data_IF_633560046293
#
_entry.id   IF_633560046293
#
_cell.length_a   1.000
_cell.length_b   1.000
_cell.length_c   1.000
_cell.angle_alpha   90.00
_cell.angle_beta   90.00
_cell.angle_gamma   90.00
#
_symmetry.space_group_name_H-M   'P 1'
#
loop_
_entity.id
_entity.type
_entity.pdbx_description
1 polymer ?
#
# COMPACT_ATOMS: atom_id res chain seq x y z
N UNK A 1 -13.75 -13.12 -66.66
CA UNK A 1 -12.62 -13.79 -65.61
C UNK A 1 -12.98 -13.60 -63.85
N UNK A 2 -13.48 -14.61 -63.05
CA UNK A 2 -13.95 -14.12 -61.49
C UNK A 2 -13.06 -15.13 -60.89
N UNK A 3 -11.88 -14.55 -59.89
CA UNK A 3 -11.00 -14.64 -59.10
C UNK A 3 -11.67 -14.87 -57.91
N UNK A 4 -11.69 -16.04 -57.21
CA UNK A 4 -11.93 -16.39 -55.80
C UNK A 4 -10.62 -16.65 -55.29
N UNK A 5 -10.11 -16.18 -54.77
CA UNK A 5 -8.97 -16.82 -53.38
C UNK A 5 -9.21 -16.72 -51.53
N UNK A 6 -9.90 -17.60 -51.30
CA UNK A 6 -9.44 -18.33 -49.63
C UNK A 6 -9.51 -17.09 -48.97
N UNK A 7 -10.13 -17.20 -48.26
CA UNK A 7 -9.82 -16.32 -47.09
C UNK A 7 -9.85 -17.52 -45.55
N UNK A 8 -8.25 -17.81 -45.28
CA UNK A 8 -8.29 -18.55 -44.18
C UNK A 8 -8.73 -18.19 -42.92
N UNK A 9 -9.10 -19.31 -42.37
CA UNK A 9 -10.01 -19.25 -40.95
C UNK A 9 -8.88 -19.45 -39.80
N UNK A 10 -8.20 -18.81 -39.60
CA UNK A 10 -7.55 -18.67 -38.42
C UNK A 10 -7.31 -18.22 -37.11
N UNK A 11 -8.35 -18.26 -37.28
CA UNK A 11 -9.61 -17.30 -35.80
C UNK A 11 -9.90 -18.48 -34.85
N UNK A 12 -10.22 -19.58 -35.56
CA UNK A 12 -11.34 -20.68 -34.82
C UNK A 12 -9.66 -21.62 -34.02
N UNK A 13 -8.60 -21.57 -34.83
CA UNK A 13 -7.29 -22.86 -34.09
C UNK A 13 -6.84 -22.30 -33.26
N UNK A 14 -6.62 -20.68 -33.24
CA UNK A 14 -6.06 -19.96 -31.95
C UNK A 14 -6.80 -19.61 -30.81
N UNK A 15 -7.90 -19.75 -30.77
CA UNK A 15 -8.89 -19.75 -29.88
C UNK A 15 -9.61 -21.16 -29.09
N UNK A 16 -9.22 -22.15 -29.63
CA UNK A 16 -8.69 -23.76 -29.10
C UNK A 16 -7.52 -24.21 -28.54
N UNK A 17 -6.64 -23.64 -28.54
CA UNK A 17 -5.62 -23.82 -27.92
C UNK A 17 -5.24 -23.29 -26.64
N UNK A 18 -6.13 -21.85 -26.69
CA UNK A 18 -5.67 -21.20 -25.31
C UNK A 18 -6.64 -21.42 -24.21
N UNK A 19 -7.69 -23.06 -24.63
CA UNK A 19 -8.49 -23.00 -23.60
C UNK A 19 -8.11 -24.66 -22.65
N UNK A 20 -6.96 -25.63 -23.44
CA UNK A 20 -6.92 -26.62 -22.76
C UNK A 20 -5.77 -25.95 -21.52
N UNK A 21 -6.47 -25.53 -20.38
CA UNK A 21 -5.59 -25.31 -19.25
C UNK A 21 -6.36 -25.33 -17.89
N UNK A 22 -7.41 -26.83 -17.56
CA UNK A 22 -7.71 -27.46 -16.58
C UNK A 22 -6.49 -27.59 -15.48
N UNK A 23 -5.15 -27.65 -15.50
CA UNK A 23 -4.08 -27.44 -14.39
C UNK A 23 -3.66 -26.25 -14.14
N UNK A 24 -4.04 -25.39 -14.42
CA UNK A 24 -3.46 -23.88 -14.35
C UNK A 24 -3.60 -23.48 -12.84
N UNK A 25 -4.67 -24.04 -12.20
CA UNK A 25 -5.52 -22.99 -11.38
C UNK A 25 -4.81 -23.96 -10.26
N UNK A 26 -4.44 -25.35 -9.81
CA UNK A 26 -3.02 -26.23 -9.00
C UNK A 26 -1.58 -25.66 -9.40
N UNK A 27 -1.74 -25.42 -10.45
CA UNK A 27 -0.13 -25.14 -10.51
C UNK A 27 0.23 -23.57 -9.82
N UNK A 28 -1.29 -22.58 -10.24
CA UNK A 28 -0.71 -21.37 -10.11
C UNK A 28 -0.72 -21.51 -8.66
N UNK A 29 -1.38 -21.84 -7.75
CA UNK A 29 -1.28 -21.82 -6.22
C UNK A 29 -0.83 -22.31 -5.60
N UNK A 30 0.48 -23.59 -5.91
CA UNK A 30 1.68 -23.74 -5.71
C UNK A 30 2.44 -23.21 -6.37
N UNK A 31 2.52 -22.35 -7.26
CA UNK A 31 3.37 -21.05 -7.46
C UNK A 31 3.41 -19.80 -6.32
N UNK A 32 2.52 -19.55 -6.20
CA UNK A 32 2.00 -18.54 -5.21
C UNK A 32 2.56 -18.68 -3.46
N UNK A 33 2.27 -20.18 -3.26
CA UNK A 33 3.01 -20.61 -2.21
C UNK A 33 4.68 -20.39 -2.25
N UNK A 34 5.08 -21.11 -3.21
CA UNK A 34 6.57 -21.42 -2.76
C UNK A 34 6.89 -19.67 -3.39
N UNK A 35 6.59 -18.79 -3.98
CA UNK A 35 6.61 -17.19 -3.98
C UNK A 35 6.40 -16.65 -2.65
N UNK A 36 5.81 -16.72 -2.15
CA UNK A 36 5.34 -15.92 -0.43
C UNK A 36 6.68 -16.59 0.19
N UNK A 37 7.24 -18.28 0.13
CA UNK A 37 7.88 -18.71 0.97
C UNK A 37 9.41 -18.16 0.71
N UNK A 38 9.93 -18.09 -0.64
CA UNK A 38 10.61 -17.58 -1.00
C UNK A 38 11.01 -16.15 -0.84
N UNK A 39 9.89 -14.87 -0.76
CA UNK A 39 10.02 -13.75 -0.59
C UNK A 39 10.15 -13.36 0.87
N UNK A 40 9.89 -14.49 1.44
CA UNK A 40 10.03 -14.52 3.26
C UNK A 40 11.16 -14.31 4.22
N UNK A 41 12.02 -15.71 3.26
CA UNK A 41 12.94 -15.86 3.43
C UNK A 41 14.40 -14.63 3.10
N UNK A 42 14.05 -14.53 1.75
CA UNK A 42 14.89 -13.36 1.05
C UNK A 42 15.14 -11.80 2.14
N UNK A 43 13.63 -11.86 2.31
CA UNK A 43 13.76 -10.08 3.55
C UNK A 43 14.22 -10.89 4.75
N UNK A 44 14.25 -11.87 5.05
CA UNK A 44 14.95 -12.43 6.43
C UNK A 44 16.54 -12.19 6.31
N UNK A 45 16.99 -12.64 5.01
CA UNK A 45 18.17 -12.98 4.46
C UNK A 45 18.52 -11.64 3.95
N UNK A 46 18.15 -10.53 3.79
CA UNK A 46 18.38 -9.76 3.48
C UNK A 46 18.64 -8.74 4.92
N UNK A 47 17.85 -8.64 5.99
CA UNK A 47 17.61 -8.31 7.01
C UNK A 47 18.78 -8.24 8.34
N UNK A 48 19.26 -9.57 7.77
CA UNK A 48 20.23 -10.33 8.59
C UNK A 48 21.94 -9.42 7.72
N UNK A 49 22.21 -9.39 6.65
CA UNK A 49 23.23 -8.60 5.84
C UNK A 49 22.80 -6.99 6.05
N UNK A 50 22.17 -6.60 6.21
CA UNK A 50 21.91 -5.07 7.15
C UNK A 50 22.58 -4.86 8.02
N UNK A 51 22.40 -5.88 9.38
CA UNK A 51 22.55 -5.95 10.74
C UNK A 51 23.80 -6.04 10.66
N UNK A 52 24.98 -7.02 9.53
CA UNK A 52 25.78 -7.43 9.69
C UNK A 52 26.93 -6.32 9.13
N UNK A 53 26.47 -5.98 7.94
CA UNK A 53 27.38 -4.73 7.08
C UNK A 53 26.97 -3.69 7.73
N UNK A 54 26.49 -3.47 8.94
CA UNK A 54 26.22 -1.84 10.11
C UNK A 54 26.81 -2.20 11.10
N UNK A 55 26.79 -3.40 11.64
CA UNK A 55 28.13 -3.83 12.59
C UNK A 55 29.29 -3.75 11.66
N UNK A 56 29.74 -4.29 11.02
CA UNK A 56 30.89 -3.91 10.36
C UNK A 56 31.54 -2.27 10.01
N UNK A 57 30.42 -1.66 9.68
CA UNK A 57 30.81 -0.32 9.36
C UNK A 57 31.21 0.49 10.55
N UNK A 58 30.36 0.44 11.81
CA UNK A 58 31.20 0.59 12.90
C UNK A 58 32.06 0.13 13.71
N UNK A 59 32.86 -1.09 13.32
CA UNK A 59 34.10 -1.44 13.71
C UNK A 59 34.77 -1.08 12.57
N UNK A 60 34.99 -0.32 11.01
CA UNK A 60 35.60 0.06 10.36
C UNK A 60 35.93 1.80 10.74
N UNK A 61 34.79 2.07 11.38
CA UNK A 61 34.31 3.67 11.64
C UNK A 61 35.03 3.87 12.71
N UNK A 62 35.37 2.69 13.74
CA UNK A 62 35.82 3.04 15.44
C UNK A 62 37.15 2.65 14.59
N UNK A 63 37.68 1.26 14.30
CA UNK A 63 39.33 1.55 14.02
C UNK A 63 39.74 2.64 13.21
N UNK A 64 39.18 3.39 12.40
CA UNK A 64 40.07 4.88 11.58
C UNK A 64 39.65 5.93 12.34
N UNK A 65 39.00 5.99 13.24
CA UNK A 65 38.52 7.17 14.15
C UNK A 65 39.83 7.14 15.00
N UNK A 66 40.16 5.60 15.71
CA UNK A 66 41.10 5.62 17.04
C UNK A 66 42.49 4.99 16.77
N UNK A 67 42.52 4.67 15.82
CA UNK A 67 44.15 4.65 15.34
C UNK A 67 44.85 5.30 14.38
N UNK A 68 44.13 6.05 13.73
CA UNK A 68 45.18 7.57 12.58
C UNK A 68 44.95 8.48 12.41
N UNK A 69 45.43 9.21 13.03
CA UNK A 69 45.39 10.64 13.40
C UNK A 69 45.98 11.59 11.99
N UNK A 70 47.10 10.68 11.46
CA UNK A 70 47.43 11.00 9.73
C UNK A 70 47.13 10.34 8.90
N UNK A 71 46.34 10.60 7.72
CA UNK A 71 45.59 10.16 6.77
C UNK A 71 44.63 9.77 6.45
N UNK A 72 43.38 9.82 7.28
CA UNK A 72 42.39 9.69 7.37
C UNK A 72 41.47 10.01 5.62
N UNK A 73 41.81 11.36 5.31
CA UNK A 73 40.78 11.99 4.70
C UNK A 73 40.54 11.00 3.18
N UNK A 74 41.41 10.69 2.34
CA UNK A 74 40.91 10.31 0.92
C UNK A 74 40.76 8.44 1.00
N UNK A 75 41.73 8.15 1.42
CA UNK A 75 41.35 6.32 0.39
C UNK A 75 40.10 6.23 1.78
N UNK A 76 40.33 6.27 3.02
CA UNK A 76 39.34 5.47 3.84
C UNK A 76 37.75 6.64 4.07
N UNK A 77 37.92 7.78 3.13
CA UNK A 77 36.46 8.41 3.32
C UNK A 77 35.78 7.66 2.06
N UNK A 78 36.47 7.15 0.90
CA UNK A 78 35.45 6.71 -0.26
C UNK A 78 34.98 5.15 0.17
N UNK A 79 35.98 4.29 1.08
CA UNK A 79 36.09 3.12 1.57
C UNK A 79 34.37 3.66 2.80
N UNK A 80 34.45 4.25 3.79
CA UNK A 80 33.29 4.73 4.62
C UNK A 80 32.35 4.89 3.70
N UNK A 81 31.88 5.92 2.57
CA UNK A 81 30.78 5.91 1.66
C UNK A 81 30.69 4.57 1.00
N UNK A 82 31.63 4.05 0.47
CA UNK A 82 31.28 2.90 -0.20
C UNK A 82 30.52 1.59 0.87
N UNK A 83 30.52 1.67 2.02
CA UNK A 83 30.30 0.91 3.26
C UNK A 83 28.86 1.15 2.95
N UNK A 84 28.83 2.38 3.72
CA UNK A 84 27.41 2.90 3.77
C UNK A 84 26.14 2.95 2.77
N UNK A 85 26.82 3.11 1.57
CA UNK A 85 26.15 2.87 0.12
C UNK A 85 25.73 1.43 -0.14
N UNK A 86 26.52 0.55 0.41
CA UNK A 86 26.13 -0.53 0.60
C UNK A 86 24.78 -1.25 1.20
N UNK A 87 25.39 -0.46 2.81
CA UNK A 87 23.84 -0.69 3.26
C UNK A 87 22.57 -0.10 2.73
N UNK A 88 22.35 1.06 2.36
CA UNK A 88 21.36 1.82 1.53
C UNK A 88 20.96 0.99 0.46
N UNK A 89 21.76 0.23 -0.23
CA UNK A 89 21.37 -0.51 -1.41
C UNK A 89 20.49 -1.97 -0.63
N UNK A 90 20.86 -2.42 0.06
CA UNK A 90 20.42 -3.16 1.06
C UNK A 90 19.18 -3.28 1.88
N UNK A 91 18.74 -1.73 1.95
CA UNK A 91 17.89 -1.32 2.23
C UNK A 91 16.52 -1.10 1.53
N UNK A 92 17.10 -0.82 0.51
CA UNK A 92 16.66 -0.63 -0.68
C UNK A 92 16.25 -1.75 -1.25
N UNK A 93 16.71 -2.45 -1.05
CA UNK A 93 16.28 -4.27 -1.46
C UNK A 93 15.16 -4.63 -0.56
N UNK A 94 15.52 -4.22 0.56
CA UNK A 94 14.53 -4.61 1.45
C UNK A 94 13.28 -3.67 1.37
N UNK A 95 12.80 -2.96 0.85
CA UNK A 95 12.09 -2.15 0.72
C UNK A 95 11.06 -2.28 -0.14
N UNK A 96 12.24 -3.01 -1.18
CA UNK A 96 11.23 -3.81 -2.29
C UNK A 96 10.86 -5.29 -2.48
N UNK A 97 11.25 -6.19 -1.77
CA UNK A 97 11.15 -7.70 -1.29
C UNK A 97 10.15 -6.90 0.08
N UNK A 98 10.10 -6.31 0.93
CA UNK A 98 8.83 -5.57 1.42
C UNK A 98 7.73 -5.22 1.12
N UNK A 99 7.76 -4.49 0.08
CA UNK A 99 6.82 -3.76 -0.84
C UNK A 99 6.01 -4.87 -1.96
N UNK A 100 6.65 -6.27 -2.14
CA UNK A 100 6.36 -6.99 -2.65
C UNK A 100 4.87 -7.94 -1.84
N UNK A 101 5.83 -8.17 -0.98
CA UNK A 101 5.08 -9.07 0.36
C UNK A 101 4.06 -8.41 1.09
N UNK A 102 3.49 -7.27 0.86
CA UNK A 102 2.41 -6.21 1.36
C UNK A 102 1.57 -6.74 -0.02
N UNK A 103 1.70 -6.26 -1.25
CA UNK A 103 1.08 -5.84 -2.65
C UNK A 103 1.03 -7.66 -3.46
N UNK A 104 1.63 -8.32 -3.19
CA UNK A 104 1.91 -9.79 -3.85
C UNK A 104 2.05 -9.08 -5.59
N UNK A 105 2.51 -7.85 -5.53
CA UNK A 105 2.63 -7.76 -6.77
C UNK A 105 3.96 -6.49 -6.78
N UNK A 106 5.19 -6.74 -8.14
CA UNK A 106 6.35 -5.90 -7.48
C UNK A 106 5.86 -4.68 -8.12
N UNK A 107 6.79 -3.48 -7.59
CA UNK A 107 6.42 -2.30 -7.70
C UNK A 107 7.57 -1.72 -8.94
N UNK A 108 7.19 -2.03 -10.22
CA UNK A 108 7.76 -1.78 -10.98
C UNK A 108 8.72 -0.44 -10.79
N UNK A 109 8.21 0.84 -10.48
CA UNK A 109 8.54 1.78 -10.13
C UNK A 109 9.72 2.15 -9.37
N UNK A 110 9.60 1.33 -7.92
CA UNK A 110 10.60 1.25 -7.02
C UNK A 110 11.98 0.51 -7.50
N UNK A 111 11.65 -0.35 -8.27
CA UNK A 111 12.76 -1.37 -8.80
C UNK A 111 13.54 -0.67 -9.97
N UNK A 112 12.62 -0.02 -11.07
CA UNK A 112 13.56 1.26 -11.71
C UNK A 112 14.68 2.20 -10.77
N UNK A 113 14.16 2.76 -10.14
CA UNK A 113 14.62 3.63 -9.03
C UNK A 113 15.53 3.09 -7.97
N UNK A 114 15.80 2.16 -7.50
CA UNK A 114 16.64 1.09 -7.28
C UNK A 114 17.92 0.79 -8.07
N UNK A 115 17.43 0.56 -9.60
CA UNK A 115 18.20 0.70 -10.53
C UNK A 115 19.47 2.07 -10.35
N UNK A 116 18.36 3.15 -10.95
CA UNK A 116 19.12 4.52 -10.95
C UNK A 116 19.96 4.86 -9.55
N UNK A 117 19.55 4.39 -8.44
CA UNK A 117 20.36 4.31 -7.13
C UNK A 117 21.79 3.64 -7.47
N UNK A 118 21.97 2.21 -7.74
CA UNK A 118 22.82 1.36 -7.84
C UNK A 118 23.70 2.26 -8.84
N UNK A 119 23.30 2.49 -9.63
CA UNK A 119 24.11 3.13 -10.87
C UNK A 119 24.86 4.89 -10.37
N UNK A 120 24.03 5.44 -9.47
CA UNK A 120 24.77 6.40 -8.95
C UNK A 120 25.67 6.08 -7.78
N UNK A 121 25.04 5.12 -7.33
CA UNK A 121 26.66 4.71 -6.27
C UNK A 121 27.62 4.73 -7.62
N UNK A 122 28.02 3.76 -8.13
CA UNK A 122 28.95 3.11 -9.31
C UNK A 122 29.80 4.12 -9.25
N UNK A 123 28.91 5.39 -9.49
CA UNK A 123 29.59 6.51 -9.88
C UNK A 123 30.17 7.63 -8.47
N UNK A 124 29.97 7.66 -7.63
CA UNK A 124 30.37 7.82 -6.36
C UNK A 124 31.66 6.76 -6.01
N UNK A 125 32.04 6.13 -6.43
CA UNK A 125 32.92 5.50 -5.94
C UNK A 125 34.01 5.18 -6.82
N UNK A 126 33.46 5.91 -8.22
CA UNK A 126 34.44 5.52 -9.30
C UNK A 126 36.53 6.19 -9.30
N UNK A 127 36.92 5.84 -9.41
CA UNK A 127 38.08 6.54 -9.76
C UNK A 127 38.69 6.70 -10.99
N UNK A 128 37.72 7.72 -11.48
CA UNK A 128 38.38 7.81 -13.07
C UNK A 128 39.75 7.75 -13.33
N UNK A 129 40.35 7.72 -12.87
CA UNK A 129 42.08 7.45 -13.27
C UNK A 129 42.43 6.00 -13.50
N UNK A 130 41.19 4.85 -13.67
CA UNK A 130 41.32 3.49 -14.14
C UNK A 130 40.41 3.20 -15.16
N UNK A 131 39.31 4.36 -15.53
CA UNK A 131 38.12 4.08 -16.31
C UNK A 131 38.23 4.62 -17.98
N UNK A 132 38.18 3.53 -18.88
CA UNK A 132 38.16 4.17 -20.07
C UNK A 132 37.47 4.94 -20.38
N UNK A 133 37.24 6.07 -21.60
CA UNK A 133 36.13 6.84 -21.79
C UNK A 133 35.19 6.46 -22.50
N UNK A 134 34.58 5.46 -22.92
CA UNK A 134 33.94 4.02 -23.49
C UNK A 134 33.59 3.80 -22.03
N UNK A 135 33.62 3.59 -21.09
CA UNK A 135 33.13 2.99 -20.19
C UNK A 135 32.03 4.27 -19.51
N UNK A 136 32.76 5.50 -19.29
CA UNK A 136 32.10 6.43 -18.80
C UNK A 136 30.96 7.17 -19.68
N UNK A 137 30.91 7.14 -21.16
CA UNK A 137 29.65 7.16 -21.90
C UNK A 137 28.90 6.25 -21.84
N UNK A 138 29.20 4.63 -21.71
CA UNK A 138 28.58 3.67 -21.25
C UNK A 138 27.00 4.11 -20.29
N UNK A 139 27.64 4.06 -19.50
CA UNK A 139 27.54 4.47 -17.81
C UNK A 139 26.38 5.84 -17.91
N UNK A 140 26.89 6.99 -18.77
CA UNK A 140 26.34 8.07 -18.82
C UNK A 140 25.00 7.89 -19.81
N UNK A 141 25.53 7.00 -20.43
CA UNK A 141 23.46 6.40 -21.35
C UNK A 141 23.12 5.56 -20.62
N UNK A 142 23.10 4.49 -19.94
CA UNK A 142 22.81 3.87 -18.67
C UNK A 142 21.64 4.62 -18.07
N UNK A 143 22.54 5.64 -17.36
CA UNK A 143 21.43 6.89 -16.55
C UNK A 143 20.42 7.28 -17.22
N UNK A 144 20.43 7.82 -18.23
CA UNK A 144 19.89 8.74 -19.39
C UNK A 144 18.13 7.20 -19.96
N UNK A 145 18.77 6.06 -20.29
CA UNK A 145 17.87 5.17 -20.56
C UNK A 145 17.14 4.75 -19.30
N UNK A 146 17.63 4.93 -18.24
CA UNK A 146 16.84 4.37 -16.81
C UNK A 146 16.17 5.64 -16.90
N UNK A 147 16.51 6.55 -16.65
CA UNK A 147 15.70 8.03 -16.52
C UNK A 147 14.68 8.17 -17.21
N UNK A 148 14.86 7.49 -18.30
CA UNK A 148 13.85 7.78 -19.14
C UNK A 148 12.98 6.89 -18.78
N UNK A 149 13.26 5.48 -18.67
CA UNK A 149 12.22 4.27 -18.62
C UNK A 149 11.73 4.25 -17.13
N UNK A 150 11.63 5.11 -16.34
CA UNK A 150 11.40 5.60 -14.87
C UNK A 150 10.40 6.70 -15.14
N UNK A 151 10.43 7.91 -15.97
CA UNK A 151 9.52 9.02 -16.63
C UNK A 151 8.40 8.12 -17.27
N UNK A 152 9.06 7.35 -17.97
CA UNK A 152 7.55 6.57 -18.95
C UNK A 152 6.69 5.60 -18.22
N UNK A 153 7.74 4.99 -16.87
CA UNK A 153 6.01 4.14 -15.67
C UNK A 153 5.73 5.06 -14.86
N UNK A 154 6.11 5.94 -14.79
CA UNK A 154 5.68 7.13 -13.77
C UNK A 154 4.27 7.57 -14.76
N UNK A 155 4.84 8.12 -16.08
CA UNK A 155 3.02 8.64 -16.46
C UNK A 155 2.43 7.80 -16.90
N UNK A 156 2.84 6.62 -17.08
CA UNK A 156 1.57 5.36 -16.96
C UNK A 156 0.67 4.89 -16.07
N UNK A 157 1.48 5.22 -14.67
CA UNK A 157 0.58 5.43 -13.49
C UNK A 157 -0.52 6.04 -13.30
N UNK A 158 0.10 7.37 -13.91
CA UNK A 158 -0.31 8.64 -13.32
C UNK A 158 -2.24 9.13 -14.13
N UNK A 159 -2.29 8.07 -14.61
CA UNK A 159 -3.40 8.31 -16.02
C UNK A 159 -4.92 8.27 -14.67
N UNK A 160 -5.76 8.90 -14.21
CA UNK A 160 -6.79 8.59 -13.63
C UNK A 160 -7.77 7.85 -14.56
N UNK A 161 -9.04 7.08 -13.52
CA UNK A 161 -10.17 6.65 -14.22
C UNK A 161 -10.51 7.56 -15.15
N UNK A 162 -10.96 7.43 -16.59
CA UNK A 162 -12.00 8.65 -17.20
C UNK A 162 -13.26 8.40 -16.72
N UNK A 163 -13.39 9.28 -15.40
CA UNK A 163 -15.21 9.42 -15.48
C UNK A 163 -15.88 9.62 -16.90
N UNK A 164 -16.57 8.68 -17.58
CA UNK A 164 -17.22 8.88 -18.70
C UNK A 164 -18.63 9.36 -17.96
N UNK A 165 -18.82 10.68 -18.31
CA UNK A 165 -19.96 11.45 -17.72
C UNK A 165 -21.43 10.61 -18.37
N UNK A 166 -21.40 9.88 -19.19
CA UNK A 166 -22.80 9.44 -19.99
C UNK A 166 -23.26 8.30 -19.60
N UNK A 167 -23.47 8.21 -18.09
CA UNK A 167 -24.85 6.98 -18.51
C UNK A 167 -25.81 8.08 -17.88
N UNK A 168 -26.54 8.89 -18.96
CA UNK A 168 -27.58 8.84 -19.26
C UNK A 168 -28.28 7.35 -18.47
N UNK A 169 -29.10 7.53 -17.30
CA UNK A 169 -30.47 6.96 -17.02
C UNK A 169 -30.74 8.13 -17.10
N UNK A 170 -31.81 7.52 -17.92
CA UNK A 170 -33.36 7.91 -18.08
C UNK A 170 -34.32 8.33 -16.78
N UNK A 171 -34.57 9.50 -17.29
CA UNK A 171 -35.90 9.85 -16.30
C UNK A 171 -36.68 8.21 -15.84
N UNK A 172 -37.05 8.59 -14.81
CA UNK A 172 -38.51 8.26 -13.94
C UNK A 172 -37.80 7.92 -12.86
N UNK A 173 -39.60 8.21 -11.75
CA UNK A 173 -39.25 7.40 -10.12
C UNK A 173 -38.63 8.79 -8.98
N UNK A 174 -38.87 10.36 -9.76
CA UNK A 174 -38.89 10.94 -8.36
C UNK A 174 -40.53 11.33 -8.58
N UNK A 175 -41.04 11.15 -8.36
CA UNK A 175 -43.09 11.72 -8.17
C UNK A 175 -42.38 13.38 -7.11
N UNK A 176 -43.19 14.31 -7.25
CA UNK A 176 -42.10 15.50 -6.63
C UNK A 176 -42.79 15.47 -5.04
N UNK A 177 -42.19 15.98 -4.38
CA UNK A 177 -42.47 15.82 -3.01
C UNK A 177 -44.21 16.39 -2.39
N UNK A 178 -44.63 17.17 -3.32
CA UNK A 178 -46.25 17.96 -3.45
C UNK A 178 -47.25 17.34 -3.36
N UNK A 179 -47.14 15.52 -4.50
CA UNK A 179 -48.01 14.49 -4.63
C UNK A 179 -47.67 13.19 -3.73
N UNK A 180 -46.45 13.36 -2.49
CA UNK A 180 -46.54 12.40 -1.70
C UNK A 180 -47.27 12.70 -0.38
N UNK A 181 -47.90 13.60 -0.02
CA UNK A 181 -48.58 14.54 1.30
C UNK A 181 -50.32 14.54 0.78
N UNK A 182 -50.31 15.01 -0.68
CA UNK A 182 -51.83 14.67 -0.84
C UNK A 182 -52.55 13.13 -0.46
N UNK A 183 -53.59 13.48 0.72
CA UNK A 183 -54.10 12.09 0.84
C UNK A 183 -55.50 11.86 -0.47
N UNK A 184 -56.05 11.01 -0.35
CA UNK A 184 -56.87 10.73 -1.75
C UNK A 184 -58.11 11.91 -1.76
N UNK A 185 -58.43 12.60 -3.07
CA UNK A 185 -59.14 13.50 -3.25
C UNK A 185 -60.43 13.56 -2.28
N UNK A 186 -60.56 14.41 -1.38
CA UNK A 186 -61.98 14.05 -0.86
C UNK A 186 -62.76 14.74 -1.82
N UNK A 187 -64.29 13.68 -1.89
CA UNK A 187 -65.04 13.72 -2.41
C UNK A 187 -66.14 14.78 -1.81
N UNK A 188 -66.44 15.79 -1.93
CA UNK A 188 -67.27 17.03 -1.47
C UNK A 188 -68.69 16.61 -1.94
N UNK A 189 -68.95 15.65 -2.71
CA UNK A 189 -70.42 15.24 -2.59
C UNK A 189 -71.14 14.85 -2.15
N UNK A 190 -70.51 14.58 -0.04
CA UNK A 190 -71.00 13.42 0.49
C UNK A 190 -71.15 14.15 1.90
N UNK A 191 -71.21 15.71 1.89
CA UNK A 191 -71.34 16.29 3.73
C UNK A 191 -72.25 17.50 3.32
N UNK A 192 -73.79 17.12 3.16
CA UNK A 192 -75.02 18.09 3.25
C UNK A 192 -75.15 18.07 5.18
N UNK A 193 -74.85 19.29 5.52
CA UNK A 193 -75.44 19.36 7.25
C UNK A 193 -77.28 18.54 7.32
N UNK A 194 -77.24 18.58 8.55
CA UNK A 194 -77.52 19.24 10.06
C UNK A 194 -77.21 18.98 11.12
N UNK A 195 -76.01 19.76 11.79
CA UNK A 195 -77.02 19.66 13.54
C UNK A 195 -77.00 19.07 14.50
N UNK A 196 -75.87 18.81 15.74
CA UNK A 196 -76.28 18.52 16.70
C UNK A 196 -75.43 18.06 17.78
N UNK A 197 -75.24 19.23 18.80
CA UNK A 197 -75.07 18.76 20.15
C UNK A 197 -73.96 18.30 20.91
N UNK A 198 -73.40 18.97 21.70
CA UNK A 198 -72.92 18.79 23.20
C UNK A 198 -71.27 17.74 23.62
N UNK A 199 -70.95 18.61 24.21
CA UNK A 199 -70.12 18.19 25.34
C UNK A 199 -69.44 17.09 25.71
N UNK A 200 -67.82 17.58 25.35
CA UNK A 200 -67.48 17.38 26.91
C UNK A 200 -66.64 15.85 27.30
N UNK A 201 -65.33 15.76 26.81
CA UNK A 201 -64.21 14.99 28.05
C UNK A 201 -62.97 15.65 28.24
N UNK A 202 -62.25 16.15 29.18
CA UNK A 202 -61.24 16.41 29.17
C UNK A 202 -60.08 15.00 30.03
N UNK A 203 -59.31 14.59 29.03
CA UNK A 203 -58.17 13.57 29.81
C UNK A 203 -56.97 14.24 29.28
N UNK A 204 -56.12 14.64 30.27
CA UNK A 204 -54.83 15.15 30.75
C UNK A 204 -53.62 14.11 29.91
N UNK A 205 -52.87 14.16 29.27
CA UNK A 205 -51.88 13.22 28.84
C UNK A 205 -50.70 13.49 30.25
N UNK A 206 -49.66 12.30 30.44
CA UNK A 206 -49.01 12.37 31.60
C UNK A 206 -47.07 13.33 31.24
N UNK A 207 -46.84 13.84 32.15
CA UNK A 207 -45.63 14.19 31.72
C UNK A 207 -44.43 13.82 31.53
N UNK A 208 -43.42 13.93 30.66
CA UNK A 208 -42.13 12.68 30.39
C UNK A 208 -41.52 13.23 31.81
N UNK A 209 -40.50 11.81 32.29
CA UNK A 209 -40.08 12.25 33.49
C UNK A 209 -38.43 12.73 33.05
N UNK A 210 -38.24 13.30 34.14
CA UNK A 210 -36.69 14.58 34.05
C UNK A 210 -35.98 13.50 34.89
N UNK A 211 -34.73 13.49 35.07
CA UNK A 211 -33.41 12.95 35.79
C UNK A 211 -33.32 13.93 36.67
N UNK A 212 -33.28 12.76 38.22
CA UNK A 212 -32.39 13.15 39.07
C UNK A 212 -32.45 11.82 40.19
N UNK A 213 -31.31 11.07 40.30
CA UNK A 213 -31.17 10.19 41.42
C UNK A 213 -29.27 10.45 41.81
N UNK A 214 -29.01 10.95 42.89
CA UNK A 214 -27.31 10.76 42.61
C UNK A 214 -27.01 9.67 43.58
N UNK A 215 -25.92 9.04 43.72
CA UNK A 215 -25.37 7.78 44.99
C UNK A 215 -23.99 7.70 44.97
N UNK A 216 -23.38 8.15 45.33
CA UNK A 216 -21.66 7.85 45.53
C UNK A 216 -21.48 8.07 47.21
N UNK A 217 -20.22 8.08 47.91
CA UNK A 217 -19.75 6.49 47.83
C UNK A 217 -19.76 5.80 48.86
N UNK A 218 -19.60 4.69 49.44
CA UNK A 218 -18.89 4.03 50.24
C UNK A 218 -17.65 3.43 50.94
N UNK A 219 -16.91 2.87 52.34
CA UNK A 219 -15.37 3.06 51.86
C UNK A 219 -15.33 1.44 52.88
N UNK A 220 -14.23 0.98 52.57
CA UNK A 220 -13.72 0.21 53.99
C UNK A 220 -13.70 -1.27 53.75
N UNK A 221 -13.23 -1.88 52.61
CA UNK A 221 -11.83 -2.83 53.58
C UNK A 221 -10.17 -2.99 53.58
N UNK A 222 -9.83 -3.00 54.16
CA UNK A 222 -8.07 -2.31 54.76
C UNK A 222 -8.30 -3.38 56.23
N UNK A 223 -7.33 -4.52 55.99
CA UNK A 223 -6.67 -5.41 56.42
C UNK A 223 -5.39 -6.55 55.92
N UNK A 224 -4.47 -6.27 56.22
CA UNK A 224 -3.44 -7.24 56.42
C UNK A 224 -3.03 -7.94 55.67
N UNK A 225 -1.84 -8.97 54.83
CA UNK A 225 -0.59 -8.87 55.39
C UNK A 225 0.73 -8.78 54.35
N UNK A 226 2.15 -7.97 54.38
CA UNK A 226 2.93 -8.16 54.24
C UNK A 226 3.55 -9.12 55.42
N UNK A 227 4.49 -10.20 54.80
CA UNK A 227 6.09 -10.07 55.26
C UNK A 227 6.72 -9.95 54.07
N UNK A 228 7.97 -8.98 54.35
CA UNK A 228 9.21 -8.56 54.05
C UNK A 228 9.90 -10.21 54.64
N UNK A 229 10.83 -10.56 53.68
CA UNK A 229 12.15 -11.60 53.98
C UNK A 229 13.22 -11.61 53.31
N UNK A 230 14.25 -11.64 53.83
CA UNK A 230 15.82 -11.00 53.64
C UNK A 230 16.90 -11.60 52.36
N UNK A 231 17.63 -10.74 52.58
CA UNK A 231 18.54 -10.78 51.44
C UNK A 231 19.49 -11.76 52.83
N UNK A 232 20.79 -12.44 51.99
CA UNK A 232 21.76 -12.84 50.89
C UNK A 232 22.52 -13.85 50.55
N UNK A 233 23.07 -14.13 49.87
CA UNK A 233 24.64 -14.75 49.59
C UNK A 233 24.39 -16.16 48.46
N UNK A 234 25.39 -16.07 47.82
CA UNK A 234 26.77 -16.01 47.82
C UNK A 234 27.54 -16.02 46.47
#
# INVERSE_FOLDING_TARGET
MRRSSRKFSLNRWFRWMIRASYHDREFLKLADGIEGIISRALSLATMVVILVATVDLILLLSTQLFRSPVGFFNSSLQEIFGSLLSILIALEILENITAYLRKHVVQVELVVATSLTAVARKIIILDLSKVDGLELIGLGLAIIALSASYWLIREANQKPPSINPHHHSDAEDELPLSQMFLGPPIDDSAMADPAGSAQGRSTIAPPPPDHSDAGQPTPGDRSEDAPIDSLPRS
#
